data_IF_761194425914
#
_entry.id   IF_761194425914
#
_cell.length_a   1.000
_cell.length_b   1.000
_cell.length_c   1.000
_cell.angle_alpha   90.00
_cell.angle_beta   90.00
_cell.angle_gamma   90.00
#
_symmetry.space_group_name_H-M   'P 1'
#
loop_
_entity.id
_entity.type
_entity.pdbx_description
1 polymer ?
#
# COMPACT_ATOMS: atom_id res chain seq x y z
N UNK A 1 12.27 -19.29 1.45
CA UNK A 1 13.07 -20.39 0.58
C UNK A 1 14.17 -20.92 0.54
N UNK A 2 14.54 -22.17 0.52
CA UNK A 2 16.12 -22.18 1.37
C UNK A 2 17.02 -21.85 0.43
N UNK A 3 16.90 -21.78 -0.69
CA UNK A 3 18.41 -21.76 -1.51
C UNK A 3 18.25 -20.33 -2.59
N UNK A 4 18.23 -19.02 -1.56
CA UNK A 4 18.34 -18.11 -2.19
C UNK A 4 19.04 -17.05 -1.34
N UNK A 5 19.96 -16.42 -2.22
CA UNK A 5 20.77 -15.43 -1.04
C UNK A 5 19.74 -14.15 -0.77
N UNK A 6 20.29 -13.81 0.71
CA UNK A 6 18.66 -12.81 1.25
C UNK A 6 19.74 -11.71 1.91
N UNK A 7 19.52 -10.30 1.34
CA UNK A 7 20.34 -9.23 2.00
C UNK A 7 18.90 -8.47 2.41
N UNK A 8 19.15 -8.14 3.42
CA UNK A 8 18.41 -7.34 3.94
C UNK A 8 19.64 -5.35 4.37
N UNK A 9 18.58 -4.36 4.14
CA UNK A 9 19.11 -3.36 4.60
C UNK A 9 17.86 -2.86 5.60
N UNK A 10 18.21 -2.16 6.91
CA UNK A 10 17.44 -1.50 8.00
C UNK A 10 18.07 -0.43 8.44
N UNK A 11 17.36 0.50 9.03
CA UNK A 11 17.93 1.43 9.85
C UNK A 11 17.98 1.17 11.51
N UNK A 12 16.97 -0.06 11.71
CA UNK A 12 16.63 -0.22 12.77
C UNK A 12 17.15 -2.14 13.17
N UNK A 13 18.70 -1.99 14.14
CA UNK A 13 19.36 -3.27 14.19
C UNK A 13 18.53 -4.56 14.51
N UNK A 14 17.06 -4.53 15.10
CA UNK A 14 16.42 -5.51 16.04
C UNK A 14 15.63 -5.83 14.67
N UNK A 15 15.14 -5.09 13.94
CA UNK A 15 14.71 -5.07 12.51
C UNK A 15 14.89 -6.80 11.34
N UNK A 16 16.95 -6.72 11.54
CA UNK A 16 17.46 -7.66 11.12
C UNK A 16 17.50 -9.46 11.19
N UNK A 17 16.60 -10.15 10.16
CA UNK A 17 16.67 -11.33 10.49
C UNK A 17 15.85 -11.76 10.96
N UNK A 18 15.01 -10.68 11.35
CA UNK A 18 13.58 -10.79 12.43
C UNK A 18 12.48 -11.62 11.48
N UNK A 19 12.60 -11.74 10.17
CA UNK A 19 11.54 -12.59 8.71
C UNK A 19 11.61 -13.42 8.27
N UNK A 20 13.57 -13.91 8.02
CA UNK A 20 14.05 -14.65 6.91
C UNK A 20 15.69 -14.52 7.68
N UNK A 21 16.28 -15.67 7.89
CA UNK A 21 17.51 -15.81 7.76
C UNK A 21 18.19 -14.78 6.56
N UNK A 22 19.55 -14.30 6.72
CA UNK A 22 19.92 -13.33 6.57
C UNK A 22 21.35 -13.92 5.71
N UNK A 23 22.21 -13.78 4.93
CA UNK A 23 23.15 -13.76 3.79
C UNK A 23 24.08 -13.05 4.64
N UNK A 24 23.56 -11.81 4.38
CA UNK A 24 24.38 -10.22 4.93
C UNK A 24 22.72 -9.40 5.31
N UNK A 25 23.66 -8.79 6.37
CA UNK A 25 22.69 -7.54 6.93
C UNK A 25 23.53 -6.30 6.82
N UNK A 26 22.75 -5.65 6.35
CA UNK A 26 23.06 -4.25 6.19
C UNK A 26 22.44 -3.36 7.20
N UNK A 27 23.30 -2.71 8.17
CA UNK A 27 22.33 -1.91 9.24
C UNK A 27 22.84 -0.36 8.80
N UNK A 28 21.62 0.06 8.38
CA UNK A 28 22.25 1.72 7.42
C UNK A 28 20.64 2.15 6.87
N UNK A 29 20.62 3.45 7.00
CA UNK A 29 19.29 4.58 5.92
C UNK A 29 19.18 3.55 4.76
N UNK A 30 18.38 3.26 4.03
CA UNK A 30 18.54 2.36 2.48
C UNK A 30 18.80 3.85 1.69
N UNK A 31 18.00 4.40 1.91
CA UNK A 31 18.82 5.83 1.02
C UNK A 31 20.13 5.97 0.45
N UNK A 32 20.56 5.99 1.48
CA UNK A 32 22.31 6.59 1.87
C UNK A 32 23.26 5.32 1.62
N UNK A 33 22.30 4.06 2.00
CA UNK A 33 23.14 3.06 1.58
C UNK A 33 23.09 2.82 -0.17
N UNK A 34 21.95 3.56 -0.84
CA UNK A 34 21.21 2.96 -2.07
C UNK A 34 22.42 4.10 -2.90
N UNK A 35 22.66 5.04 -1.70
CA UNK A 35 23.64 6.26 -3.09
C UNK A 35 24.96 6.08 -2.94
N UNK A 36 25.10 5.36 -1.94
CA UNK A 36 26.90 4.62 -1.64
C UNK A 36 26.66 3.33 -2.25
N UNK A 37 25.75 2.39 -2.90
CA UNK A 37 25.82 1.10 -3.87
C UNK A 37 26.08 1.29 -5.12
N UNK A 38 24.80 2.51 -5.88
CA UNK A 38 24.27 2.64 -6.73
C UNK A 38 25.48 2.93 -8.40
N UNK A 39 26.65 3.73 -7.75
CA UNK A 39 27.70 4.10 -8.32
C UNK A 39 28.70 2.89 -8.61
N UNK A 40 28.94 1.95 -7.56
CA UNK A 40 29.60 0.52 -7.27
C UNK A 40 29.13 -0.97 -8.41
N UNK A 41 27.69 0.01 -8.56
CA UNK A 41 26.92 -1.34 -9.02
C UNK A 41 27.07 -1.71 -10.90
N UNK A 42 27.89 -2.95 -11.34
CA UNK A 42 27.64 -2.60 -12.89
C UNK A 42 26.33 -2.87 -13.68
N UNK A 43 25.67 -2.15 -14.23
CA UNK A 43 24.05 -2.10 -15.20
C UNK A 43 24.19 -3.59 -15.77
N UNK A 44 23.42 -4.74 -15.56
CA UNK A 44 22.92 -5.96 -16.29
C UNK A 44 22.39 -5.43 -17.37
N UNK A 45 22.81 -5.84 -18.58
CA UNK A 45 22.07 -6.08 -19.62
C UNK A 45 20.86 -7.36 -19.89
N UNK A 46 21.14 -8.31 -18.75
CA UNK A 46 19.88 -9.35 -19.14
C UNK A 46 18.78 -8.67 -18.21
N UNK A 47 17.77 -8.76 -18.88
CA UNK A 47 16.31 -9.02 -18.13
C UNK A 47 15.38 -9.80 -18.07
N UNK A 48 15.94 -10.68 -18.43
CA UNK A 48 14.82 -12.19 -18.71
C UNK A 48 14.11 -12.08 -17.31
N UNK A 49 14.67 -12.21 -16.53
CA UNK A 49 13.52 -11.99 -14.94
C UNK A 49 12.64 -10.80 -14.92
N UNK A 50 13.14 -9.53 -15.08
CA UNK A 50 12.37 -8.37 -14.51
C UNK A 50 11.23 -8.31 -15.65
N UNK A 51 11.64 -8.62 -17.23
CA UNK A 51 10.10 -8.64 -18.33
C UNK A 51 9.16 -9.73 -17.66
N UNK A 52 9.45 -10.84 -17.69
CA UNK A 52 9.05 -11.93 -16.85
C UNK A 52 8.02 -11.62 -15.42
N UNK A 53 8.18 -10.88 -14.53
CA UNK A 53 8.02 -10.46 -13.46
C UNK A 53 7.09 -9.34 -13.77
N UNK A 54 7.49 -8.30 -14.63
CA UNK A 54 6.76 -7.08 -15.22
C UNK A 54 5.43 -7.95 -15.66
N UNK A 55 5.72 -8.96 -16.67
CA UNK A 55 4.54 -9.25 -17.52
C UNK A 55 3.64 -9.76 -16.37
N UNK A 56 4.02 -11.02 -15.83
CA UNK A 56 2.96 -11.43 -14.52
C UNK A 56 2.48 -10.68 -13.66
N UNK A 57 3.01 -9.33 -13.51
CA UNK A 57 2.22 -8.31 -12.75
C UNK A 57 1.43 -7.76 -13.44
N UNK A 58 1.71 -7.53 -14.69
CA UNK A 58 0.54 -6.66 -15.28
C UNK A 58 -0.52 -7.82 -15.92
N UNK A 59 -0.48 -9.03 -15.98
CA UNK A 59 -1.58 -9.90 -16.24
C UNK A 59 -2.57 -9.95 -14.50
N UNK A 60 -1.54 -9.82 -13.78
CA UNK A 60 -2.57 -9.96 -12.41
C UNK A 60 -3.36 -8.74 -12.05
N UNK A 61 -2.82 -7.36 -12.30
CA UNK A 61 -3.59 -6.16 -12.69
C UNK A 61 -4.83 -6.30 -13.81
N UNK A 62 -4.22 -6.73 -14.66
CA UNK A 62 -5.89 -6.77 -16.00
C UNK A 62 -6.36 -7.89 -15.44
N UNK A 63 -6.36 -9.01 -14.71
CA UNK A 63 -7.11 -10.19 -14.06
C UNK A 63 -8.30 -9.33 -12.97
N UNK A 64 -7.92 -8.25 -12.15
CA UNK A 64 -8.02 -7.74 -11.34
C UNK A 64 -9.57 -6.63 -12.24
N UNK A 65 -8.33 -5.58 -13.17
CA UNK A 65 -9.12 -4.28 -13.72
C UNK A 65 -10.21 -5.46 -14.56
N UNK A 66 -9.91 -6.42 -15.30
CA UNK A 66 -11.56 -6.95 -16.11
C UNK A 66 -12.53 -7.52 -15.48
N UNK A 67 -12.01 -7.95 -14.00
CA UNK A 67 -13.46 -8.41 -13.51
C UNK A 67 -14.41 -7.30 -12.80
N UNK A 68 -13.73 -6.10 -13.21
CA UNK A 68 -14.89 -4.51 -12.73
C UNK A 68 -15.29 -4.19 -14.35
N UNK A 69 -14.74 -4.48 -15.61
CA UNK A 69 -15.29 -3.75 -17.12
C UNK A 69 -16.31 -4.14 -17.72
N UNK A 70 -17.65 -4.70 -16.96
CA UNK A 70 -19.05 -5.11 -17.23
C UNK A 70 -19.75 -4.89 -16.39
N UNK A 71 -20.47 -3.54 -16.75
CA UNK A 71 -21.90 -2.83 -16.03
C UNK A 71 -21.62 -2.92 -14.74
N UNK A 72 -20.77 -3.05 -14.01
CA UNK A 72 -20.79 -3.13 -12.41
C UNK A 72 -21.03 -1.71 -11.45
N UNK A 73 -21.14 -0.63 -12.47
CA UNK A 73 -22.26 0.27 -12.08
C UNK A 73 -23.76 0.11 -11.92
N UNK A 74 -23.94 -1.16 -12.61
CA UNK A 74 -25.57 -1.26 -12.51
C UNK A 74 -25.75 -3.28 -11.54
N UNK A 75 -24.37 -3.69 -11.58
CA UNK A 75 -25.24 -4.61 -9.78
C UNK A 75 -25.10 -4.07 -8.96
N UNK A 76 -26.44 -5.06 -8.15
CA UNK A 76 -26.94 -5.04 -6.95
C UNK A 76 -26.80 -6.37 -6.41
N UNK A 77 -26.35 -6.53 -5.19
CA UNK A 77 -25.35 -5.22 -4.17
C UNK A 77 -24.84 -4.62 -4.96
N UNK A 78 -24.10 -3.26 -4.51
CA UNK A 78 -22.96 -2.92 -5.00
C UNK A 78 -21.80 -3.40 -4.34
N UNK A 79 -20.86 -3.99 -5.60
CA UNK A 79 -19.39 -4.49 -5.08
C UNK A 79 -18.31 -3.41 -4.54
N UNK A 80 -17.68 -3.42 -3.27
CA UNK A 80 -17.05 -2.88 -2.52
C UNK A 80 -15.51 -2.60 -3.16
N UNK A 81 -15.15 -3.52 -4.39
CA UNK A 81 -13.91 -3.12 -5.12
C UNK A 81 -14.32 -2.03 -6.21
N UNK A 82 -15.27 -1.82 -6.66
CA UNK A 82 -16.12 -0.51 -7.63
C UNK A 82 -16.61 0.29 -6.75
N UNK A 83 -16.82 0.83 -5.61
CA UNK A 83 -16.66 2.12 -4.75
C UNK A 83 -14.97 2.54 -4.41
N UNK A 84 -14.28 1.47 -3.98
CA UNK A 84 -12.95 1.79 -3.77
C UNK A 84 -12.63 2.14 -5.41
N UNK A 85 -12.62 2.00 -6.45
CA UNK A 85 -12.37 2.43 -7.80
C UNK A 85 -12.55 3.73 -7.95
N UNK A 86 -13.86 4.14 -7.77
CA UNK A 86 -14.83 5.43 -7.86
C UNK A 86 -14.24 6.62 -6.88
N UNK A 87 -13.76 6.11 -5.82
CA UNK A 87 -12.90 6.41 -4.91
C UNK A 87 -11.65 7.11 -5.31
N UNK A 88 -10.62 6.43 -5.82
CA UNK A 88 -9.81 6.46 -6.53
C UNK A 88 -10.02 7.66 -7.45
N UNK A 89 -10.57 7.17 -8.06
CA UNK A 89 -11.23 8.55 -9.42
C UNK A 89 -11.22 9.60 -8.97
N UNK A 90 -12.36 9.67 -7.82
CA UNK A 90 -12.83 11.01 -7.32
C UNK A 90 -11.62 11.93 -6.32
N UNK A 91 -10.83 10.74 -5.95
CA UNK A 91 -9.94 11.90 -4.97
C UNK A 91 -8.74 12.41 -5.81
N UNK A 92 -8.78 13.88 -4.97
CA UNK A 92 -7.36 14.33 -5.16
C UNK A 92 -6.09 13.86 -5.44
N UNK A 93 -5.22 14.88 -6.29
CA UNK A 93 -4.19 14.43 -6.75
C UNK A 93 -3.30 13.77 -5.42
N UNK A 94 -3.27 14.67 -4.53
CA UNK A 94 -2.83 14.70 -3.23
C UNK A 94 -3.79 14.28 -1.91
N UNK A 95 -4.67 13.74 -2.51
CA UNK A 95 -5.63 13.38 -0.70
C UNK A 95 -4.92 12.31 0.15
N UNK A 96 -5.36 12.65 1.55
CA UNK A 96 -4.87 11.76 2.34
C UNK A 96 -6.02 10.46 2.38
N UNK A 97 -5.57 9.30 2.73
CA UNK A 97 -6.45 8.26 2.95
C UNK A 97 -5.87 7.95 4.07
N UNK A 98 -7.31 7.55 5.42
CA UNK A 98 -7.13 6.62 6.80
C UNK A 98 -8.14 5.54 6.29
N UNK A 99 -7.64 4.22 6.90
CA UNK A 99 -8.01 2.82 5.95
C UNK A 99 -8.49 2.09 7.34
N UNK A 100 -9.48 1.86 7.08
CA UNK A 100 -9.72 1.15 8.85
C UNK A 100 -9.22 -0.40 8.48
N UNK A 101 -9.36 -1.06 9.94
CA UNK A 101 -8.63 -2.26 9.64
C UNK A 101 -10.13 -3.50 9.36
N UNK A 102 -10.16 -4.17 8.49
CA UNK A 102 -11.07 -4.89 7.71
C UNK A 102 -10.53 -5.24 6.33
N UNK A 103 -11.64 -5.54 5.77
CA UNK A 103 -11.80 -5.42 3.93
C UNK A 103 -11.05 -4.06 3.55
N UNK A 104 -11.40 -2.63 4.49
CA UNK A 104 -10.57 -1.38 3.88
C UNK A 104 -9.23 -1.58 3.54
N UNK A 105 -8.95 -2.40 4.28
CA UNK A 105 -7.41 -2.65 4.08
C UNK A 105 -6.84 -3.12 2.56
N UNK A 106 -7.52 -4.32 2.40
CA UNK A 106 -7.16 -4.94 1.07
C UNK A 106 -8.00 -3.62 -0.19
N UNK A 107 -9.04 -3.38 0.17
CA UNK A 107 -9.20 -2.77 -0.87
C UNK A 107 -8.38 -1.22 -1.17
N UNK A 108 -8.17 -0.62 -0.29
CA UNK A 108 -6.99 0.69 -0.40
C UNK A 108 -5.22 0.30 -1.13
N UNK A 109 -5.23 -1.03 -0.60
CA UNK A 109 -4.03 -1.87 -1.21
C UNK A 109 -3.93 -2.59 -2.57
N UNK A 110 -5.24 -2.27 -3.14
CA UNK A 110 -5.55 -2.40 -4.22
C UNK A 110 -5.78 -1.77 -5.65
N UNK A 111 -6.75 -0.75 -4.62
CA UNK A 111 -7.67 -0.17 -5.73
C UNK A 111 -6.88 1.71 -5.31
N UNK A 112 -6.39 2.02 -4.63
CA UNK A 112 -5.78 3.16 -4.32
C UNK A 112 -4.40 3.08 -5.42
N UNK A 113 -4.67 3.89 -6.37
CA UNK A 113 -3.30 4.45 -6.89
C UNK A 113 -2.01 5.23 -6.65
N UNK A 114 -1.44 4.82 -6.04
CA UNK A 114 0.22 5.27 -5.39
C UNK A 114 0.79 6.54 -6.86
N UNK A 115 1.06 8.14 -5.92
CA UNK A 115 1.64 8.83 -7.24
C UNK A 115 2.63 9.83 -6.57
N UNK A 116 2.73 8.85 -5.14
CA UNK A 116 3.94 9.74 -4.62
C UNK A 116 3.32 10.66 -3.89
N UNK A 117 2.31 11.56 -4.29
CA UNK A 117 1.85 12.69 -3.91
C UNK A 117 1.14 12.43 -1.81
N UNK A 118 0.01 11.87 -2.67
CA UNK A 118 -1.04 10.50 -1.73
C UNK A 118 -0.41 9.94 -0.76
N UNK A 119 -1.27 9.95 0.20
CA UNK A 119 -0.60 9.38 1.52
C UNK A 119 -1.76 8.54 2.25
N UNK A 120 -1.50 7.28 2.69
CA UNK A 120 -2.12 6.10 3.29
C UNK A 120 -1.87 5.92 4.94
N UNK A 121 -2.57 5.93 5.34
CA UNK A 121 -2.25 5.57 7.25
C UNK A 121 -3.32 4.89 7.32
N UNK A 122 -2.44 3.95 8.53
CA UNK A 122 -3.67 2.36 8.64
C UNK A 122 -3.06 2.17 10.20
N UNK A 123 -3.74 1.04 10.88
CA UNK A 123 -3.32 0.85 11.73
C UNK A 123 -2.70 -0.55 11.74
N UNK A 124 -1.77 -0.38 10.53
CA UNK A 124 -1.45 -1.76 9.85
C UNK A 124 -0.51 -2.52 10.27
N UNK A 125 0.35 -2.61 11.51
CA UNK A 125 1.27 -3.26 12.72
C UNK A 125 0.26 -3.51 13.62
N UNK A 126 -0.64 -2.65 14.22
CA UNK A 126 -1.33 -3.05 15.33
C UNK A 126 -2.23 -3.84 15.46
N UNK A 127 -3.19 -3.38 14.26
CA UNK A 127 -4.24 -4.30 13.78
C UNK A 127 -5.45 -3.69 14.65
N UNK A 128 -5.55 -2.62 15.11
CA UNK A 128 -6.91 -2.19 15.77
C UNK A 128 -7.72 -1.84 14.10
N UNK A 129 -8.89 -2.27 14.70
CA UNK A 129 -10.44 -1.55 13.95
C UNK A 129 -10.52 0.32 14.93
N UNK A 130 -11.63 0.75 13.89
CA UNK A 130 -11.50 1.91 14.04
C UNK A 130 -11.16 3.01 14.41
N UNK A 131 -9.79 3.00 13.32
CA UNK A 131 -8.82 3.80 13.16
C UNK A 131 -8.94 4.42 12.06
N UNK A 132 -9.77 4.40 10.94
CA UNK A 132 -9.13 5.27 9.86
C UNK A 132 -10.17 6.43 10.94
N UNK A 133 -11.79 6.60 11.14
CA UNK A 133 -12.00 7.94 11.72
C UNK A 133 -11.10 9.02 12.56
N UNK A 134 -10.99 8.80 13.66
CA UNK A 134 -9.58 9.31 14.44
C UNK A 134 -8.61 9.76 13.64
N UNK A 135 -8.41 9.15 12.84
CA UNK A 135 -6.89 9.40 11.99
C UNK A 135 -7.58 10.29 11.17
N UNK A 136 -8.60 10.59 10.43
CA UNK A 136 -8.98 11.04 9.59
C UNK A 136 -8.78 12.52 10.41
N UNK A 137 -9.56 12.82 11.23
CA UNK A 137 -9.92 13.79 12.08
C UNK A 137 -8.41 14.66 12.57
N UNK A 138 -7.65 13.67 13.14
CA UNK A 138 -5.92 13.94 13.00
C UNK A 138 -5.61 14.47 11.89
N UNK A 139 -5.17 13.91 10.38
CA UNK A 139 -4.87 13.96 9.66
C UNK A 139 -5.69 15.78 9.26
N UNK A 140 -6.97 15.85 8.94
CA UNK A 140 -7.45 17.46 8.73
C UNK A 140 -7.20 18.45 9.45
N UNK A 141 -7.08 17.42 10.90
CA UNK A 141 -6.18 18.88 11.73
C UNK A 141 -4.99 19.29 11.81
N UNK A 142 -4.20 18.52 10.97
CA UNK A 142 -2.61 18.88 10.15
C UNK A 142 -2.66 20.03 9.23
N UNK A 143 -3.88 19.58 8.53
CA UNK A 143 -4.07 20.30 7.12
C UNK A 143 -5.42 20.41 7.03
N UNK A 144 -5.40 21.64 6.35
CA UNK A 144 -7.13 21.72 6.46
C UNK A 144 -7.53 22.12 4.75
N UNK A 145 -6.56 22.06 3.94
CA UNK A 145 -6.69 22.48 2.34
C UNK A 145 -7.38 21.37 1.65
N UNK A 146 -6.19 20.35 2.58
CA UNK A 146 -6.03 18.75 1.70
C UNK A 146 -6.96 17.94 1.95
N UNK A 147 -7.72 17.01 0.83
CA UNK A 147 -9.03 16.12 1.28
C UNK A 147 -7.92 15.30 2.13
N UNK A 148 -9.07 14.78 2.92
CA UNK A 148 -9.00 13.96 3.71
C UNK A 148 -9.80 12.70 3.27
N UNK A 149 -9.86 11.36 3.26
CA UNK A 149 -10.84 10.66 3.09
C UNK A 149 -10.55 9.46 3.97
N UNK A 150 -11.61 9.42 4.50
CA UNK A 150 -11.83 8.15 6.02
C UNK A 150 -12.42 6.64 5.17
N UNK A 151 -11.98 5.67 4.69
CA UNK A 151 -12.26 4.40 4.35
C UNK A 151 -12.71 3.71 5.69
N UNK A 152 -13.77 3.54 6.37
CA UNK A 152 -14.41 2.94 7.61
C UNK A 152 -15.35 1.77 7.15
N UNK A 153 -14.97 0.61 8.16
CA UNK A 153 -15.71 -0.15 8.11
C UNK A 153 -17.10 0.12 8.69
N UNK A 154 -18.51 -0.46 8.77
CA UNK A 154 -19.76 -0.20 9.66
C UNK A 154 -19.16 -0.33 10.79
N UNK A 155 -18.42 -1.15 11.07
CA UNK A 155 -17.85 -2.28 12.24
C UNK A 155 -17.18 -0.73 13.14
N UNK A 156 -15.95 -0.86 12.18
CA UNK A 156 -15.32 -0.14 12.97
C UNK A 156 -15.42 1.67 13.30
N UNK A 157 -16.65 1.94 12.41
CA UNK A 157 -17.30 3.12 12.30
C UNK A 157 -17.91 3.40 13.66
N UNK A 158 -18.64 2.24 13.94
CA UNK A 158 -19.80 2.25 14.84
C UNK A 158 -19.12 2.02 16.40
N UNK A 159 -17.66 1.61 16.71
CA UNK A 159 -17.33 1.14 17.68
C UNK A 159 -16.90 2.32 18.41
N UNK A 160 -16.79 3.63 17.25
CA UNK A 160 -16.37 4.79 18.31
C UNK A 160 -17.09 6.37 17.98
N UNK A 161 -18.88 5.81 17.96
CA UNK A 161 -19.25 6.67 17.51
C UNK A 161 -20.54 7.50 18.08
N UNK A 162 -20.03 6.57 19.69
CA UNK A 162 -20.73 7.39 21.14
C UNK A 162 -21.99 6.10 21.17
#
# INVERSE_FOLDING_TARGET
>A
PDDVKIVQVDVRPERLGRRSKLDLAVWGDVRETLRCLTPRVKPKSDRKFLDRMLKKHADALEGVVKAYTRKVDKHTPIHPEYVASVLDEMADEDAVFTVDTGMNNVWAARYLTPNGKRRVIGSFSHGSMANALPQAIGAQFVDRERQVVAMSGDGGFSMLMG
#
